data_IF_246567441884
#
_entry.id   IF_246567441884
#
_cell.length_a   1.000
_cell.length_b   1.000
_cell.length_c   1.000
_cell.angle_alpha   90.00
_cell.angle_beta   90.00
_cell.angle_gamma   90.00
#
_symmetry.space_group_name_H-M   'P 1'
#
loop_
_entity.id
_entity.type
_entity.pdbx_description
1 polymer ?
#
# COMPACT_ATOMS: atom_id res chain seq x y z
N UNK A 1 -2.57 -28.59 -8.64
CA UNK A 1 -0.82 -28.43 -7.86
C UNK A 1 -1.51 -28.20 -6.51
N UNK A 2 -1.10 -28.17 -5.64
CA UNK A 2 -0.79 -27.96 -4.39
C UNK A 2 -0.50 -26.62 -3.42
N UNK A 3 -0.64 -26.05 -3.21
CA UNK A 3 -0.73 -24.97 -2.63
C UNK A 3 -0.40 -25.27 -0.67
N UNK A 4 -0.13 -24.37 -0.41
CA UNK A 4 0.80 -24.18 1.68
C UNK A 4 0.23 -22.71 1.75
N UNK A 5 -0.05 -22.76 3.42
CA UNK A 5 -0.50 -21.66 3.99
C UNK A 5 0.67 -21.27 4.49
N UNK A 6 0.91 -19.89 4.18
CA UNK A 6 1.58 -18.91 4.97
C UNK A 6 1.50 -18.36 5.73
N UNK A 7 0.55 -17.78 5.68
CA UNK A 7 0.05 -16.88 6.98
C UNK A 7 -1.60 -16.89 7.04
N UNK A 8 -2.08 -16.41 8.17
CA UNK A 8 -3.24 -15.39 8.24
C UNK A 8 -3.91 -14.12 8.03
N UNK A 9 -4.41 -13.45 7.44
CA UNK A 9 -4.90 -12.02 7.17
C UNK A 9 -5.94 -11.49 8.13
N UNK A 10 -6.46 -11.01 9.23
CA UNK A 10 -7.24 -11.43 9.71
C UNK A 10 -8.70 -10.20 9.89
N UNK A 11 -8.18 -9.12 8.94
CA UNK A 11 -8.72 -7.76 9.17
C UNK A 11 -8.83 -7.50 7.71
N UNK A 12 -8.74 -8.86 6.73
CA UNK A 12 -9.63 -8.39 5.65
C UNK A 12 -10.28 -9.65 5.12
N UNK A 13 -11.07 -9.71 4.09
CA UNK A 13 -12.08 -10.38 3.49
C UNK A 13 -11.40 -10.31 2.12
N UNK A 14 -10.81 -11.71 1.19
CA UNK A 14 -10.90 -11.31 -0.40
C UNK A 14 -11.51 -11.96 -0.76
N UNK A 15 -11.92 -11.35 -1.87
CA UNK A 15 -13.20 -12.33 -2.73
C UNK A 15 -12.89 -12.92 -3.73
N UNK A 16 -12.03 -12.05 -4.57
CA UNK A 16 -11.54 -12.82 -5.75
C UNK A 16 -10.00 -12.75 -5.76
N UNK A 17 -9.01 -14.09 -6.08
CA UNK A 17 -7.91 -14.36 -5.09
C UNK A 17 -6.94 -13.18 -6.14
N UNK A 18 -6.17 -12.94 -5.33
CA UNK A 18 -5.01 -11.96 -5.70
C UNK A 18 -3.63 -12.41 -5.50
N UNK A 19 -3.43 -12.74 -7.43
CA UNK A 19 -2.36 -13.78 -7.87
C UNK A 19 -0.98 -13.08 -8.13
N UNK A 20 0.05 -13.92 -7.21
CA UNK A 20 1.29 -13.38 -7.67
C UNK A 20 2.13 -14.54 -7.89
N UNK A 21 1.48 -15.13 -9.22
CA UNK A 21 2.66 -16.42 -9.86
C UNK A 21 2.84 -17.73 -8.83
N UNK A 22 3.67 -17.15 -7.62
CA UNK A 22 4.57 -17.88 -7.20
C UNK A 22 3.60 -17.75 -5.40
N UNK A 23 2.87 -16.93 -5.45
CA UNK A 23 2.13 -16.32 -4.01
C UNK A 23 0.82 -15.85 -4.28
N UNK A 24 -0.34 -16.09 -3.49
CA UNK A 24 -1.24 -15.50 -3.94
C UNK A 24 -2.38 -14.99 -2.59
N UNK A 25 -2.86 -14.06 -2.64
CA UNK A 25 -3.88 -13.94 -1.29
C UNK A 25 -5.29 -13.93 -2.07
N UNK A 26 -5.91 -15.34 -0.56
CA UNK A 26 -7.09 -15.67 -1.09
C UNK A 26 -8.26 -15.28 0.34
N UNK A 27 -9.02 -15.89 -0.50
CA UNK A 27 -10.43 -15.92 0.49
C UNK A 27 -10.53 -17.00 1.15
N UNK A 28 -11.68 -17.02 2.23
CA UNK A 28 -12.15 -17.97 3.16
C UNK A 28 -12.69 -19.39 1.98
N UNK A 29 -13.27 -18.76 1.17
CA UNK A 29 -14.13 -20.04 0.13
C UNK A 29 -13.53 -20.18 -0.84
N UNK A 30 -12.06 -19.73 -1.31
CA UNK A 30 -11.25 -20.46 -1.83
C UNK A 30 -10.88 -22.18 -1.98
N UNK A 31 -10.69 -22.73 -2.98
CA UNK A 31 -10.92 -24.14 -3.15
C UNK A 31 -9.43 -24.20 -2.34
N UNK A 32 -8.13 -23.41 -2.83
CA UNK A 32 -7.37 -24.43 -2.18
C UNK A 32 -7.19 -23.98 -0.74
N UNK A 33 -7.65 -23.32 0.17
CA UNK A 33 -8.04 -23.36 1.57
C UNK A 33 -8.77 -24.30 2.08
N UNK A 34 -9.87 -24.56 1.27
CA UNK A 34 -10.27 -26.21 1.73
C UNK A 34 -9.41 -27.67 1.73
N UNK A 35 -8.52 -27.45 0.48
CA UNK A 35 -8.03 -28.63 0.03
C UNK A 35 -6.58 -28.44 1.06
N UNK A 36 -6.02 -27.61 1.59
CA UNK A 36 -5.62 -27.61 2.75
C UNK A 36 -5.89 -28.10 4.04
N UNK A 37 -7.82 -27.29 4.01
CA UNK A 37 -8.26 -27.93 5.52
C UNK A 37 -8.45 -29.77 6.13
N UNK A 38 -8.58 -30.50 4.05
CA UNK A 38 -8.77 -31.70 4.26
C UNK A 38 -7.59 -32.53 4.74
N UNK A 39 -6.45 -31.75 4.40
CA UNK A 39 -4.93 -32.47 4.88
C UNK A 39 -4.55 -32.22 6.38
N UNK A 40 -4.94 -31.45 6.81
CA UNK A 40 -4.81 -30.24 7.97
C UNK A 40 -5.55 -30.08 9.12
N UNK A 41 -6.67 -31.26 9.60
CA UNK A 41 -7.60 -30.82 10.16
C UNK A 41 -7.14 -29.92 11.71
N UNK A 42 -6.23 -29.58 12.09
CA UNK A 42 -5.72 -28.02 12.57
C UNK A 42 -5.47 -26.97 12.44
N UNK A 43 -4.99 -26.88 10.94
CA UNK A 43 -5.18 -26.06 9.97
C UNK A 43 -6.66 -25.21 10.47
N UNK A 44 -7.32 -26.01 9.65
CA UNK A 44 -8.78 -25.54 9.57
C UNK A 44 -9.22 -25.23 11.32
N UNK A 45 -9.01 -26.04 11.83
CA UNK A 45 -9.41 -25.71 13.83
C UNK A 45 -8.66 -23.83 13.89
N UNK A 46 -7.41 -23.73 13.31
CA UNK A 46 -6.86 -22.55 13.60
C UNK A 46 -7.75 -21.41 12.99
N UNK A 47 -8.12 -21.46 11.55
CA UNK A 47 -8.83 -20.65 11.08
C UNK A 47 -10.42 -20.50 11.78
N UNK A 48 -11.19 -21.51 12.37
CA UNK A 48 -12.28 -21.12 12.83
C UNK A 48 -12.82 -20.40 14.17
N UNK A 49 -11.49 -20.16 14.43
CA UNK A 49 -11.12 -19.58 15.86
C UNK A 49 -10.83 -18.52 16.13
N UNK A 50 -10.80 -17.62 14.81
CA UNK A 50 -10.74 -16.18 15.07
C UNK A 50 -12.23 -15.43 14.95
N UNK A 51 -11.88 -14.42 15.66
CA UNK A 51 -12.84 -13.21 16.57
C UNK A 51 -12.52 -11.53 16.07
N UNK A 52 -13.50 -10.95 16.12
CA UNK A 52 -13.19 -9.47 15.91
C UNK A 52 -13.34 -9.30 17.88
N UNK A 53 -12.87 -7.91 17.96
CA UNK A 53 -12.89 -7.24 19.18
C UNK A 53 -14.41 -7.66 20.06
N UNK A 54 -15.29 -7.87 19.59
CA UNK A 54 -16.76 -7.72 19.90
C UNK A 54 -16.93 -9.51 20.28
N UNK A 55 -15.71 -10.64 20.22
CA UNK A 55 -16.10 -11.76 19.55
C UNK A 55 -16.86 -12.46 18.56
N UNK A 56 -17.43 -11.32 17.55
CA UNK A 56 -17.94 -12.44 16.29
C UNK A 56 -17.20 -12.67 15.49
N UNK A 57 -17.15 -13.87 14.81
CA UNK A 57 -16.88 -15.03 14.66
C UNK A 57 -16.41 -14.34 13.32
N UNK A 58 -14.89 -14.43 12.58
CA UNK A 58 -14.79 -13.91 11.54
C UNK A 58 -13.80 -14.85 10.89
N UNK A 59 -13.83 -14.92 9.22
CA UNK A 59 -12.85 -15.76 8.49
C UNK A 59 -11.71 -15.26 7.77
N UNK A 60 -10.52 -15.03 8.31
CA UNK A 60 -9.56 -14.63 8.01
C UNK A 60 -9.34 -14.50 6.50
N UNK A 61 -8.61 -13.99 5.54
CA UNK A 61 -7.79 -14.46 4.42
C UNK A 61 -6.61 -15.10 4.74
N UNK A 62 -6.50 -15.80 3.49
CA UNK A 62 -4.95 -16.43 3.73
C UNK A 62 -3.67 -16.00 2.46
N UNK A 63 -2.27 -15.64 3.42
CA UNK A 63 -1.60 -16.00 2.29
C UNK A 63 -1.10 -17.61 1.42
N UNK A 64 -0.96 -18.11 0.76
CA UNK A 64 -0.53 -19.05 0.20
C UNK A 64 0.96 -18.97 -0.90
N UNK A 65 1.44 -19.91 -0.76
CA UNK A 65 2.08 -20.48 -1.38
C UNK A 65 2.34 -21.77 -2.24
N UNK A 66 2.37 -21.47 -3.58
CA UNK A 66 2.96 -22.99 -4.29
C UNK A 66 3.89 -23.93 -3.39
N UNK A 67 3.26 -25.31 -3.82
CA UNK A 67 4.15 -25.84 -2.85
C UNK A 67 5.64 -26.23 -3.88
N UNK A 68 5.41 -25.93 -5.04
CA UNK A 68 6.72 -26.01 -5.75
C UNK A 68 7.60 -24.77 -5.78
N UNK A 69 7.00 -23.82 -4.73
CA UNK A 69 7.70 -22.01 -4.92
C UNK A 69 9.65 -22.52 -4.29
N UNK A 70 10.21 -22.25 -5.35
CA UNK A 70 11.89 -21.91 -4.81
C UNK A 70 11.88 -21.25 -3.49
N UNK A 71 13.22 -21.60 -2.55
CA UNK A 71 13.22 -21.48 -1.32
C UNK A 71 13.53 -20.05 -1.09
N UNK A 72 14.19 -19.60 -2.10
CA UNK A 72 14.49 -17.98 -2.60
C UNK A 72 13.18 -17.00 -2.23
N UNK A 73 11.87 -17.61 -2.65
CA UNK A 73 11.07 -17.12 -2.26
C UNK A 73 9.90 -16.95 -0.91
N UNK A 74 10.35 -18.19 -0.06
CA UNK A 74 10.44 -18.58 1.19
C UNK A 74 10.54 -18.13 2.31
N UNK A 75 11.43 -16.54 2.12
CA UNK A 75 11.62 -15.90 3.03
C UNK A 75 11.10 -14.69 3.19
N UNK A 76 11.53 -13.53 4.31
CA UNK A 76 10.47 -12.67 5.73
C UNK A 76 10.39 -11.78 4.33
N UNK A 77 11.79 -11.21 3.05
CA UNK A 77 11.64 -10.16 2.43
C UNK A 77 11.06 -10.57 1.38
N UNK A 78 10.49 -11.79 0.66
CA UNK A 78 9.82 -11.64 -0.47
C UNK A 78 8.24 -11.88 -0.05
N UNK A 79 8.09 -12.43 1.53
CA UNK A 79 6.69 -12.37 1.70
C UNK A 79 6.29 -11.51 2.29
N UNK A 80 6.91 -10.05 2.59
CA UNK A 80 6.71 -8.67 3.14
C UNK A 80 6.43 -8.14 2.08
N UNK A 81 7.28 -8.20 1.35
CA UNK A 81 7.39 -7.35 -0.08
C UNK A 81 6.43 -7.71 -1.22
N UNK A 82 5.77 -8.78 -1.37
CA UNK A 82 4.67 -9.50 -2.06
C UNK A 82 3.46 -8.85 -1.12
N UNK A 83 3.21 -9.02 -0.24
CA UNK A 83 2.31 -8.49 1.31
C UNK A 83 2.47 -6.54 0.81
N UNK A 84 3.37 -6.03 1.03
CA UNK A 84 3.35 -4.88 0.51
C UNK A 84 3.41 -3.69 -0.96
N UNK A 85 3.80 -5.33 -2.25
CA UNK A 85 3.21 -4.77 -3.09
C UNK A 85 1.66 -4.62 -3.36
N UNK A 86 0.79 -5.14 -3.08
CA UNK A 86 -0.82 -5.94 -3.16
C UNK A 86 -1.19 -4.38 -2.12
N UNK A 87 -0.55 -4.14 -0.53
CA UNK A 87 -1.29 -3.00 0.05
C UNK A 87 -1.10 -1.59 -0.76
N UNK A 88 0.01 -0.91 -1.48
CA UNK A 88 0.54 -0.23 -2.47
C UNK A 88 -0.29 -0.06 -3.65
N UNK A 89 -1.09 -0.92 -3.97
CA UNK A 89 -1.94 -0.89 -5.20
C UNK A 89 -3.49 -1.12 -4.65
N UNK A 90 -3.41 -0.81 -3.20
CA UNK A 90 -5.07 -0.39 -2.53
C UNK A 90 -4.96 0.54 -1.79
N UNK A 91 -4.41 0.66 -1.06
CA UNK A 91 -4.65 1.85 0.10
C UNK A 91 -4.37 3.49 -0.71
N UNK A 92 -3.31 3.48 -1.52
CA UNK A 92 -3.25 5.30 -2.02
C UNK A 92 -4.45 5.49 -2.74
N UNK A 93 -4.73 4.41 -3.46
CA UNK A 93 -5.99 4.98 -4.26
C UNK A 93 -7.61 4.67 -3.63
N UNK A 94 -7.29 3.92 -2.37
CA UNK A 94 -9.09 3.78 -1.17
C UNK A 94 -8.62 5.13 -0.82
N UNK A 95 -7.34 6.12 -0.22
CA UNK A 95 -7.03 7.56 0.29
C UNK A 95 -7.73 8.62 -0.68
N UNK A 96 -7.15 8.72 -1.58
CA UNK A 96 -7.68 9.24 -3.06
C UNK A 96 -9.17 9.14 -3.06
N UNK A 97 -9.78 7.87 -3.17
CA UNK A 97 -11.06 7.76 -3.39
C UNK A 97 -12.24 8.26 -2.10
N UNK A 98 -11.72 8.50 -0.60
CA UNK A 98 -12.06 8.72 0.08
C UNK A 98 -12.26 10.41 0.27
N UNK A 99 -10.80 11.11 -0.48
CA UNK A 99 -11.35 12.50 -0.40
C UNK A 99 -12.21 12.81 -1.56
N UNK A 100 -11.81 12.16 -2.41
CA UNK A 100 -12.88 12.39 -3.81
C UNK A 100 -14.69 12.04 -3.32
N UNK A 101 -14.84 10.85 -3.13
CA UNK A 101 -16.21 10.37 -2.96
C UNK A 101 -16.64 10.39 -1.34
N UNK A 102 -15.93 10.82 -0.60
CA UNK A 102 -16.14 10.40 1.19
C UNK A 102 -16.45 9.08 1.21
N UNK A 103 -16.28 7.84 0.46
CA UNK A 103 -16.31 6.53 0.61
C UNK A 103 -14.52 6.01 1.20
N UNK A 104 -15.17 5.84 2.54
CA UNK A 104 -14.39 5.14 3.59
C UNK A 104 -14.19 3.47 3.92
N UNK A 105 -15.36 2.89 2.36
CA UNK A 105 -15.78 1.14 2.52
C UNK A 105 -14.33 -0.07 2.60
N UNK A 106 -12.86 1.01 2.56
CA UNK A 106 -11.42 0.42 1.65
C UNK A 106 -10.74 0.15 2.90
N UNK A 107 -9.95 -0.38 2.29
CA UNK A 107 -8.55 -0.43 3.13
C UNK A 107 -7.93 0.82 3.34
N UNK A 108 -7.52 1.06 4.39
CA UNK A 108 -7.26 2.63 4.33
C UNK A 108 -5.82 2.44 4.80
N UNK A 109 -5.34 1.38 5.70
CA UNK A 109 -3.96 1.20 6.29
C UNK A 109 -3.96 0.13 6.50
N UNK A 110 -2.28 0.05 6.21
CA UNK A 110 -1.68 -1.19 5.94
C UNK A 110 -1.57 -2.57 6.90
N UNK A 111 -2.19 -1.90 8.25
CA UNK A 111 -2.09 -3.13 9.48
C UNK A 111 -3.76 -4.11 8.91
N UNK A 112 -4.32 -3.56 7.68
CA UNK A 112 -5.40 -4.57 7.23
C UNK A 112 -4.32 -5.95 6.95
N UNK A 113 -3.42 -5.91 6.26
CA UNK A 113 -3.00 -6.69 5.61
C UNK A 113 -1.65 -6.84 6.74
N UNK A 114 -1.86 -7.23 7.89
CA UNK A 114 -0.84 -7.48 8.71
C UNK A 114 -0.49 -9.21 8.50
N UNK A 115 0.14 -9.69 8.65
CA UNK A 115 0.45 -11.28 8.59
C UNK A 115 0.63 -11.43 10.23
N UNK A 116 -0.63 -12.68 10.67
CA UNK A 116 -0.90 -13.23 11.93
C UNK A 116 0.52 -13.72 12.47
N UNK A 117 0.83 -13.68 13.46
CA UNK A 117 1.98 -14.11 13.93
C UNK A 117 2.05 -15.25 14.78
N UNK A 118 1.14 -16.11 14.46
CA UNK A 118 0.99 -17.39 15.16
C UNK A 118 0.12 -17.76 13.52
N UNK A 119 1.11 -19.29 13.38
CA UNK A 119 0.42 -20.28 12.66
C UNK A 119 0.96 -21.72 12.61
N UNK A 120 -0.28 -22.50 12.34
CA UNK A 120 0.07 -24.03 12.63
C UNK A 120 1.65 -24.41 11.59
N UNK A 121 2.22 -25.55 12.54
CA UNK A 121 3.42 -25.84 12.04
C UNK A 121 3.27 -26.74 10.69
N UNK A 122 4.80 -26.93 10.27
CA UNK A 122 5.02 -27.58 8.97
C UNK A 122 4.03 -29.43 9.12
N UNK A 123 4.37 -29.68 10.37
CA UNK A 123 3.58 -31.13 10.24
C UNK A 123 1.89 -30.86 10.39
N UNK A 124 1.47 -29.81 10.79
CA UNK A 124 -0.02 -29.62 11.46
C UNK A 124 -0.40 -30.13 12.70
N UNK A 125 0.85 -30.36 13.49
CA UNK A 125 0.52 -30.45 14.62
C UNK A 125 0.30 -29.41 16.09
N UNK A 126 1.09 -28.46 16.01
CA UNK A 126 1.10 -27.36 16.75
C UNK A 126 0.80 -25.86 16.56
N UNK A 127 0.64 -24.95 17.40
CA UNK A 127 0.94 -23.21 16.79
C UNK A 127 2.58 -22.96 17.32
N UNK A 128 2.76 -22.44 15.86
CA UNK A 128 4.24 -21.84 16.21
C UNK A 128 4.10 -20.36 15.85
N UNK A 129 4.60 -19.46 16.98
CA UNK A 129 5.23 -18.30 16.96
C UNK A 129 6.69 -17.86 16.40
N UNK A 130 7.10 -17.28 15.37
CA UNK A 130 8.63 -16.93 15.11
C UNK A 130 8.55 -15.43 14.99
N UNK A 131 8.56 -14.58 16.12
CA UNK A 131 8.76 -12.94 15.79
C UNK A 131 10.38 -12.67 16.80
N UNK A 132 10.73 -11.21 16.28
CA UNK A 132 11.74 -10.96 17.14
C UNK A 132 11.16 -10.96 18.73
N UNK A 133 9.99 -10.65 19.07
CA UNK A 133 9.26 -10.58 20.50
C UNK A 133 8.69 -12.03 21.01
N UNK A 134 8.73 -12.96 20.12
CA UNK A 134 8.46 -14.52 20.54
C UNK A 134 8.72 -15.23 19.98
N UNK A 135 9.42 -16.28 20.49
CA UNK A 135 9.45 -17.94 19.94
C UNK A 135 8.85 -18.31 20.85
N UNK A 136 7.61 -19.05 20.55
CA UNK A 136 6.59 -19.98 21.27
C UNK A 136 6.20 -21.24 20.44
N UNK A 137 5.75 -22.30 21.55
CA UNK A 137 4.95 -23.61 20.81
C UNK A 137 3.74 -23.82 21.66
N UNK A 138 2.63 -23.66 21.25
CA UNK A 138 1.54 -24.00 21.54
C UNK A 138 0.34 -24.93 20.83
N UNK A 139 -0.54 -25.41 21.67
CA UNK A 139 -1.52 -26.25 21.46
C UNK A 139 -3.27 -25.02 20.93
N UNK A 140 -3.45 -26.50 19.95
CA UNK A 140 -4.35 -25.19 18.58
C UNK A 140 -6.00 -25.21 19.37
N UNK A 141 -5.87 -26.13 20.73
CA UNK A 141 -7.20 -26.13 21.63
C UNK A 141 -7.57 -24.71 22.06
N UNK A 142 -6.46 -24.34 22.83
CA UNK A 142 -6.27 -22.85 23.47
C UNK A 142 -6.44 -21.17 22.98
N UNK A 143 -6.37 -21.74 21.91
CA UNK A 143 -6.02 -20.58 20.38
C UNK A 143 -6.97 -19.64 20.48
N UNK A 144 -7.09 -18.48 20.44
CA UNK A 144 -8.29 -17.58 20.09
C UNK A 144 -7.45 -16.20 19.35
N UNK A 145 -7.73 -16.43 18.17
CA UNK A 145 -7.42 -15.37 16.97
C UNK A 145 -8.32 -14.20 16.86
N UNK A 146 -7.89 -12.86 16.90
CA UNK A 146 -7.80 -12.11 17.06
C UNK A 146 -7.90 -11.23 16.06
N UNK A 147 -8.78 -10.42 15.16
CA UNK A 147 -8.36 -8.69 14.26
C UNK A 147 -8.22 -8.19 15.40
N UNK A 148 -7.60 -7.26 14.29
CA UNK A 148 -7.07 -5.64 15.46
C UNK A 148 -7.98 -4.86 15.80
N UNK A 149 -8.23 -4.87 16.94
CA UNK A 149 -9.56 -3.87 17.34
C UNK A 149 -9.88 -2.77 17.17
N UNK A 150 -8.83 -1.24 16.33
CA UNK A 150 -9.21 -0.46 15.87
C UNK A 150 -9.41 -0.71 14.39
N UNK A 151 -9.10 -1.49 14.01
CA UNK A 151 -9.50 -1.54 12.52
C UNK A 151 -11.07 -2.55 12.25
N UNK A 152 -11.94 -1.85 11.65
CA UNK A 152 -12.83 -2.79 10.75
C UNK A 152 -12.56 -4.17 9.52
N UNK A 153 -13.03 -5.41 10.00
CA UNK A 153 -12.60 -6.04 8.77
C UNK A 153 -13.19 -5.40 7.49
N UNK A 154 -12.31 -5.44 6.34
CA UNK A 154 -12.67 -4.67 5.69
C UNK A 154 -12.88 -5.93 4.14
N UNK A 155 -13.41 -5.90 3.14
CA UNK A 155 -13.81 -6.67 2.10
C UNK A 155 -13.39 -6.12 0.90
N UNK A 156 -12.35 -6.88 0.11
CA UNK A 156 -11.41 -6.20 -0.82
C UNK A 156 -12.31 -7.15 -2.07
N UNK A 157 -12.55 -6.12 -3.18
CA UNK A 157 -13.22 -6.59 -4.39
C UNK A 157 -12.23 -5.80 -5.79
N UNK A 158 -12.03 -6.67 -6.55
CA UNK A 158 -11.53 -6.01 -7.93
C UNK A 158 -11.19 -4.73 -7.89
N UNK A 159 -12.70 -3.72 -8.29
CA UNK A 159 -12.44 -2.93 -8.69
C UNK A 159 -11.52 -1.38 -7.25
N UNK A 160 -11.50 -2.40 -5.97
CA UNK A 160 -10.82 -1.71 -5.05
C UNK A 160 -9.33 -2.00 -5.42
N UNK A 161 -8.68 -2.55 -6.05
CA UNK A 161 -7.63 -2.68 -6.59
C UNK A 161 -6.76 -1.62 -7.84
N UNK A 162 -5.54 -1.09 -7.46
CA UNK A 162 -5.08 -0.38 -8.73
C UNK A 162 -4.52 -2.02 -9.95
N UNK A 163 -5.24 -2.50 -10.54
CA UNK A 163 -4.67 -3.61 -11.00
C UNK A 163 -3.54 -3.35 -11.89
N UNK A 164 -3.19 -2.61 -12.72
CA UNK A 164 -2.49 -1.95 -13.49
C UNK A 164 -1.15 -1.91 -12.96
N UNK A 165 -1.19 -1.23 -11.78
CA UNK A 165 0.17 -1.09 -10.83
C UNK A 165 0.05 -2.42 -10.20
N UNK A 166 -0.49 -3.10 -9.64
CA UNK A 166 -0.46 -4.56 -9.10
C UNK A 166 0.44 -5.39 -9.90
N UNK A 167 -0.07 -5.39 -11.06
CA UNK A 167 0.58 -6.27 -11.93
C UNK A 167 2.11 -6.30 -12.42
N UNK A 168 2.40 -5.27 -12.97
CA UNK A 168 3.79 -4.49 -12.62
C UNK A 168 4.83 -4.64 -10.91
N UNK A 169 4.01 -4.63 -9.87
CA UNK A 169 4.73 -4.66 -8.84
C UNK A 169 5.09 -6.17 -8.67
N UNK A 170 4.17 -6.89 -9.31
CA UNK A 170 4.34 -8.35 -8.89
C UNK A 170 5.23 -9.15 -9.88
N UNK A 171 5.21 -8.21 -11.00
CA UNK A 171 6.43 -8.25 -12.21
C UNK A 171 7.78 -8.15 -11.65
N UNK A 172 7.86 -7.19 -11.48
CA UNK A 172 9.49 -6.92 -10.45
C UNK A 172 9.47 -7.68 -9.36
N UNK A 173 8.47 -8.10 -8.63
CA UNK A 173 8.77 -8.98 -6.96
C UNK A 173 9.59 -10.22 -7.51
N UNK A 174 8.73 -10.97 -8.71
CA UNK A 174 9.20 -12.04 -9.49
C UNK A 174 10.36 -12.15 -9.60
N UNK A 175 10.92 -10.58 -10.55
CA UNK A 175 12.12 -10.31 -11.05
C UNK A 175 13.17 -10.28 -9.88
N UNK A 176 12.78 -9.91 -8.91
CA UNK A 176 13.54 -9.40 -7.37
C UNK A 176 14.61 -10.59 -6.37
N UNK A 177 13.09 -11.77 -6.86
CA UNK A 177 13.11 -13.13 -5.82
C UNK A 177 13.06 -14.53 -6.76
N UNK A 178 13.20 -14.25 -8.13
CA UNK A 178 13.71 -15.63 -8.74
C UNK A 178 15.19 -16.00 -8.89
N UNK A 179 15.94 -15.08 -8.38
CA UNK A 179 17.64 -15.63 -8.08
C UNK A 179 18.14 -14.61 -8.78
N UNK A 180 19.44 -14.28 -8.20
CA UNK A 180 20.37 -13.63 -8.56
C UNK A 180 20.92 -12.22 -8.16
N UNK A 181 22.03 -11.92 -8.39
CA UNK A 181 22.27 -10.42 -7.52
C UNK A 181 21.18 -9.09 -8.28
N UNK A 182 20.53 -8.52 -7.23
CA UNK A 182 19.50 -7.67 -7.29
C UNK A 182 19.34 -6.34 -8.55
N UNK A 183 19.03 -5.85 -9.18
CA UNK A 183 19.29 -4.84 -9.47
C UNK A 183 18.75 -3.37 -8.60
N UNK A 184 19.87 -2.34 -8.31
CA UNK A 184 19.56 -1.56 -7.38
C UNK A 184 18.49 -0.74 -7.44
N UNK A 185 17.12 -0.77 -8.76
CA UNK A 185 16.17 -0.69 -8.66
C UNK A 185 15.07 -0.89 -7.89
N UNK A 186 15.46 -2.23 -8.44
CA UNK A 186 14.46 -3.26 -7.29
C UNK A 186 14.64 -3.31 -6.17
N UNK A 187 15.83 -2.95 -5.23
CA UNK A 187 16.23 -2.63 -4.15
C UNK A 187 15.92 -1.65 -3.23
N UNK A 188 15.56 0.13 -4.43
CA UNK A 188 15.62 0.47 -4.24
C UNK A 188 13.39 0.62 -4.01
N UNK A 189 12.90 -0.24 -5.24
CA UNK A 189 11.41 -0.22 -5.06
C UNK A 189 11.28 -1.13 -3.77
N UNK A 190 11.36 -2.51 -3.74
CA UNK A 190 11.14 -3.42 -2.47
C UNK A 190 11.50 -2.59 -0.97
N UNK A 191 12.51 -1.58 -0.51
CA UNK A 191 12.88 -0.56 0.31
C UNK A 191 11.79 0.44 0.75
N UNK A 192 11.51 0.77 -0.47
CA UNK A 192 10.87 2.11 -0.86
C UNK A 192 9.39 1.48 -0.37
N UNK A 193 8.74 0.37 -1.06
CA UNK A 193 7.58 -0.12 -0.56
C UNK A 193 7.43 -0.77 0.88
N UNK A 194 8.36 -1.07 1.19
CA UNK A 194 8.17 -1.40 2.75
C UNK A 194 8.06 -0.11 3.96
N UNK A 195 8.88 0.89 3.29
CA UNK A 195 8.81 2.22 4.09
C UNK A 195 7.48 2.71 3.93
N UNK A 196 6.81 3.19 2.85
CA UNK A 196 5.81 3.12 2.56
C UNK A 196 4.52 2.59 3.58
N UNK A 197 4.62 1.20 3.29
CA UNK A 197 3.61 0.01 4.27
C UNK A 197 3.73 0.46 5.72
N UNK A 198 4.76 1.03 6.03
CA UNK A 198 4.84 1.61 7.79
C UNK A 198 4.53 2.72 7.70
N UNK A 199 4.60 3.69 6.45
CA UNK A 199 3.89 4.95 6.44
C UNK A 199 2.25 5.00 6.75
N UNK A 200 1.71 4.46 6.11
CA UNK A 200 0.28 3.66 5.86
C UNK A 200 -0.54 3.16 6.99
N UNK A 201 0.76 2.65 8.23
CA UNK A 201 0.07 1.76 9.48
C UNK A 201 -1.18 3.17 9.86
N UNK A 202 -2.04 2.92 10.88
CA UNK A 202 -3.45 3.61 11.14
C UNK A 202 -1.90 4.67 12.25
N UNK A 203 -2.42 5.66 12.66
CA UNK A 203 -1.65 6.74 14.19
C UNK A 203 -2.44 5.52 15.01
N UNK A 204 -1.36 5.66 16.54
CA UNK A 204 -2.33 5.05 17.21
C UNK A 204 -3.59 5.13 17.96
N UNK A 205 -4.48 4.72 17.35
CA UNK A 205 -5.73 4.30 17.56
C UNK A 205 -6.44 5.46 18.14
N UNK A 206 -7.18 5.49 19.59
CA UNK A 206 -7.55 6.23 20.32
C UNK A 206 -6.35 7.03 21.04
N UNK A 207 -5.23 6.66 21.04
CA UNK A 207 -4.21 7.74 21.67
C UNK A 207 -3.47 8.43 20.55
N UNK A 208 -3.44 8.54 19.75
CA UNK A 208 -3.33 8.95 18.33
C UNK A 208 -2.58 10.68 18.42
N UNK A 209 -1.12 10.94 18.66
CA UNK A 209 -1.12 11.78 19.03
C UNK A 209 -0.46 13.02 17.66
N UNK A 210 -0.40 13.81 17.75
CA UNK A 210 0.59 15.02 16.34
C UNK A 210 1.81 14.37 15.80
N UNK A 211 2.56 13.53 16.90
CA UNK A 211 3.77 13.13 16.53
C UNK A 211 3.65 11.20 16.39
N UNK A 212 2.52 10.77 16.36
CA UNK A 212 2.25 9.59 15.22
C UNK A 212 2.20 10.01 13.92
N UNK A 213 1.50 10.79 13.24
CA UNK A 213 1.15 11.43 11.96
C UNK A 213 2.49 12.34 11.50
N UNK A 214 3.56 12.84 12.33
CA UNK A 214 4.94 13.05 12.36
C UNK A 214 5.69 11.82 12.15
N UNK A 215 6.18 10.81 12.63
CA UNK A 215 6.14 9.77 12.02
C UNK A 215 5.71 8.81 10.78
N UNK A 216 4.52 9.02 10.68
CA UNK A 216 4.11 8.59 9.62
C UNK A 216 4.87 9.65 8.42
N UNK A 217 4.61 11.15 8.30
CA UNK A 217 5.03 11.60 7.76
C UNK A 217 6.62 11.63 7.06
N UNK A 218 7.65 11.45 8.30
CA UNK A 218 8.81 10.68 8.11
C UNK A 218 8.96 9.50 7.30
N UNK A 219 7.98 8.63 7.65
CA UNK A 219 8.29 7.61 6.44
C UNK A 219 7.57 7.63 5.09
N UNK A 220 6.78 8.11 4.96
CA UNK A 220 6.55 8.56 3.71
C UNK A 220 7.58 9.67 2.92
N UNK A 221 8.43 10.56 3.43
CA UNK A 221 9.46 11.07 2.79
C UNK A 221 10.61 10.21 2.66
N UNK A 222 10.81 9.15 3.55
CA UNK A 222 11.72 8.19 4.03
C UNK A 222 11.23 7.61 2.56
N UNK A 223 9.86 7.26 1.96
CA UNK A 223 9.57 6.09 1.08
C UNK A 223 9.97 6.53 -0.48
N UNK A 224 9.90 7.87 -0.87
CA UNK A 224 10.23 8.66 -1.58
C UNK A 224 11.96 8.68 -1.92
N UNK A 225 12.22 9.26 -1.26
CA UNK A 225 13.47 8.83 -0.92
C UNK A 225 14.63 7.74 -1.42
N UNK A 226 14.05 6.71 -0.66
CA UNK A 226 14.69 5.33 -1.06
C UNK A 226 14.29 4.64 -2.50
N UNK A 227 13.08 5.71 -3.02
CA UNK A 227 12.76 5.00 -4.50
C UNK A 227 13.35 5.76 -5.73
N UNK A 228 13.92 7.13 -5.00
CA UNK A 228 15.22 7.52 -5.56
C UNK A 228 17.00 7.12 -5.87
N UNK A 229 17.06 6.31 -4.65
CA UNK A 229 18.10 5.80 -4.55
C UNK A 229 19.05 4.94 -5.51
N UNK A 230 20.19 5.64 -5.93
CA UNK A 230 20.62 5.08 -7.09
C UNK A 230 21.25 4.05 -6.71
N UNK A 231 21.38 2.99 -5.67
CA UNK A 231 22.09 1.76 -4.91
C UNK A 231 23.53 2.53 -4.16
N UNK A 232 24.40 1.45 -3.67
CA UNK A 232 25.33 1.79 -2.68
C UNK A 232 26.34 2.74 -3.61
N UNK A 233 26.49 3.85 -2.80
CA UNK A 233 27.44 5.15 -3.05
C UNK A 233 26.95 5.94 -3.67
N UNK A 234 25.90 5.96 -4.20
CA UNK A 234 25.20 7.49 -4.22
C UNK A 234 24.02 8.42 -3.58
N UNK A 235 23.49 9.12 -3.78
CA UNK A 235 23.04 10.03 -3.02
C UNK A 235 21.66 10.30 -3.26
N UNK A 236 20.54 10.07 -2.40
CA UNK A 236 19.14 10.48 -2.85
C UNK A 236 19.33 12.01 -2.32
N UNK A 237 18.45 12.47 -3.04
CA UNK A 237 18.19 14.20 -2.77
C UNK A 237 16.96 14.35 -2.97
N UNK A 238 16.20 15.53 -2.40
CA UNK A 238 14.99 16.00 -2.86
C UNK A 238 14.99 16.70 -3.99
N UNK A 239 16.27 16.81 -4.91
CA UNK A 239 16.15 17.67 -6.26
C UNK A 239 15.40 16.22 -7.32
N UNK A 240 16.00 14.79 -6.59
CA UNK A 240 15.92 13.60 -7.34
C UNK A 240 14.37 13.24 -7.31
N UNK A 241 13.82 13.24 -6.16
CA UNK A 241 12.12 12.97 -5.61
C UNK A 241 11.67 14.17 -6.87
N UNK A 242 11.91 15.22 -6.51
CA UNK A 242 11.20 16.40 -7.65
C UNK A 242 10.94 16.13 -8.93
N UNK A 243 12.51 15.81 -9.30
CA UNK A 243 12.68 14.93 -10.79
C UNK A 243 11.55 14.08 -10.77
N UNK A 244 11.23 13.17 -10.66
CA UNK A 244 11.09 11.54 -10.21
C UNK A 244 9.25 12.34 -10.37
N UNK A 245 8.59 13.06 -10.14
CA UNK A 245 7.47 13.59 -9.43
C UNK A 245 7.26 14.18 -10.81
N UNK A 246 8.03 15.41 -11.22
CA UNK A 246 8.00 16.02 -12.24
C UNK A 246 7.66 15.35 -14.08
N UNK A 247 8.75 14.22 -13.59
CA UNK A 247 8.41 13.09 -15.00
C UNK A 247 6.56 12.39 -15.39
N UNK A 248 5.99 12.44 -13.72
CA UNK A 248 4.65 11.56 -13.96
C UNK A 248 3.88 12.37 -14.52
N UNK A 249 2.96 11.44 -15.33
CA UNK A 249 1.69 11.64 -16.47
C UNK A 249 1.19 12.49 -15.41
N UNK A 250 0.63 13.42 -15.53
CA UNK A 250 -0.37 14.70 -15.02
C UNK A 250 -1.76 14.48 -16.51
N UNK A 251 -2.98 14.11 -16.45
CA UNK A 251 -3.94 14.67 -17.00
C UNK A 251 -4.47 15.94 -16.75
N UNK A 252 -4.95 16.20 -15.87
CA UNK A 252 -5.11 17.26 -15.31
C UNK A 252 -4.55 18.77 -15.54
N UNK A 253 -5.27 19.74 -16.23
CA UNK A 253 -4.46 21.10 -16.26
C UNK A 253 -4.22 21.82 -14.70
N UNK A 254 -4.96 21.84 -14.12
CA UNK A 254 -4.93 21.97 -12.38
C UNK A 254 -3.57 21.52 -11.79
N UNK A 255 -3.55 20.29 -12.07
CA UNK A 255 -2.35 19.50 -11.09
C UNK A 255 -1.33 20.46 -11.55
N UNK A 256 -1.22 20.12 -13.12
CA UNK A 256 0.01 20.47 -13.88
C UNK A 256 0.63 21.94 -13.44
N UNK A 257 -0.44 23.08 -13.43
CA UNK A 257 -0.01 24.15 -13.38
C UNK A 257 1.14 24.33 -12.21
N UNK A 258 2.08 25.32 -12.77
CA UNK A 258 3.01 25.62 -12.02
C UNK A 258 2.93 27.08 -10.96
N UNK A 259 1.54 27.12 -10.01
CA UNK A 259 1.61 28.23 -9.20
C UNK A 259 1.65 28.18 -7.83
N UNK A 260 2.48 27.16 -7.20
CA UNK A 260 2.59 26.70 -5.76
C UNK A 260 3.97 27.78 -5.81
N UNK A 261 4.37 28.14 -4.65
CA UNK A 261 5.64 28.53 -4.21
C UNK A 261 6.19 27.65 -3.57
N UNK A 262 7.76 26.74 -3.77
CA UNK A 262 8.15 26.06 -3.29
C UNK A 262 9.50 26.59 -2.93
N UNK A 263 9.96 26.54 -1.88
CA UNK A 263 10.88 27.31 -1.25
C UNK A 263 12.09 25.91 -0.71
N UNK A 264 13.21 26.01 -2.10
CA UNK A 264 14.57 25.16 -2.15
C UNK A 264 15.66 25.20 -1.12
N UNK A 265 16.01 26.84 -0.48
CA UNK A 265 16.55 27.19 -0.17
C UNK A 265 16.62 28.39 0.86
N UNK A 266 16.64 29.12 1.76
CA UNK A 266 16.69 30.07 2.37
C UNK A 266 16.97 31.38 1.21
N UNK A 267 17.16 31.24 0.23
CA UNK A 267 16.80 32.36 -1.10
C UNK A 267 16.67 32.10 -2.11
N UNK A 268 16.20 30.40 -2.31
CA UNK A 268 15.71 30.16 -3.69
C UNK A 268 13.86 29.98 -3.24
N UNK A 269 13.20 30.17 -3.82
CA UNK A 269 11.58 29.96 -3.95
C UNK A 269 11.50 30.02 -5.76
N UNK A 270 10.88 29.21 -5.65
CA UNK A 270 10.46 28.58 -7.22
C UNK A 270 9.02 28.16 -7.37
N UNK A 271 8.37 28.30 -8.50
CA UNK A 271 7.11 27.70 -8.82
C UNK A 271 7.00 26.36 -9.35
N UNK A 272 6.32 25.70 -8.56
CA UNK A 272 6.29 23.99 -8.97
C UNK A 272 4.31 23.68 -8.95
N UNK A 273 4.32 22.75 -9.70
CA UNK A 273 3.08 22.20 -9.59
C UNK A 273 2.28 21.46 -8.13
N UNK A 274 1.13 20.93 -8.27
CA UNK A 274 0.21 20.69 -7.03
C UNK A 274 1.05 19.53 -6.22
N UNK A 275 1.63 18.63 -7.36
CA UNK A 275 2.36 17.38 -6.91
C UNK A 275 3.53 17.51 -6.08
N UNK A 276 4.20 18.58 -6.32
CA UNK A 276 5.89 18.78 -6.12
C UNK A 276 5.64 19.73 -4.83
N UNK A 277 5.01 20.68 -4.74
CA UNK A 277 4.35 21.44 -3.61
C UNK A 277 3.80 20.92 -2.63
N UNK A 278 3.11 19.56 -2.57
CA UNK A 278 2.28 18.56 -1.56
C UNK A 278 3.52 17.72 -0.87
N UNK A 279 4.37 17.29 -1.87
CA UNK A 279 6.08 16.77 -1.44
C UNK A 279 7.10 17.73 -0.53
N UNK A 280 6.57 19.15 -0.84
CA UNK A 280 7.41 20.38 -0.45
C UNK A 280 6.68 20.17 1.11
N UNK A 281 5.67 20.38 0.93
CA UNK A 281 5.17 20.68 2.49
C UNK A 281 5.08 19.51 3.22
N UNK A 282 4.97 18.33 2.96
CA UNK A 282 5.17 17.01 3.67
C UNK A 282 6.97 16.80 4.33
N UNK A 283 7.94 17.54 2.95
CA UNK A 283 9.55 17.83 3.74
C UNK A 283 9.67 18.16 4.62
N UNK A 284 8.89 19.70 4.55
CA UNK A 284 8.62 20.56 6.05
C UNK A 284 8.52 20.12 6.91
N UNK A 285 7.57 19.70 7.04
CA UNK A 285 6.87 19.43 8.46
C UNK A 285 7.31 18.34 8.59
N UNK A 286 8.04 17.24 7.77
CA UNK A 286 9.04 15.92 8.54
C UNK A 286 10.06 16.41 8.72
N UNK A 287 10.94 17.48 8.58
CA UNK A 287 12.19 18.40 9.19
C UNK A 287 11.95 18.94 10.61
N UNK A 288 10.70 19.46 10.47
CA UNK A 288 10.33 20.36 11.54
C UNK A 288 10.03 19.25 12.39
N UNK A 289 9.48 18.28 12.32
CA UNK A 289 9.65 17.18 13.66
C UNK A 289 10.31 16.40 13.76
N UNK A 290 11.46 16.00 13.20
CA UNK A 290 12.77 15.47 13.54
C UNK A 290 13.91 16.66 14.28
N UNK A 291 13.54 17.82 14.10
CA UNK A 291 14.24 18.55 14.97
C UNK A 291 13.76 19.54 15.92
N UNK A 292 12.47 18.81 16.50
CA UNK A 292 11.76 19.00 17.68
C UNK A 292 11.19 20.41 17.25
N UNK A 293 11.01 20.73 16.31
CA UNK A 293 10.23 21.92 16.16
C UNK A 293 8.68 22.20 16.54
N UNK A 294 8.40 23.11 16.60
CA UNK A 294 6.50 22.84 16.57
C UNK A 294 5.86 22.38 15.06
N UNK A 295 5.31 21.41 15.25
CA UNK A 295 4.58 20.90 14.14
C UNK A 295 3.02 20.83 14.72
N UNK A 296 2.53 21.89 13.59
CA UNK A 296 0.86 21.77 14.38
C UNK A 296 -0.11 21.71 13.34
N UNK A 297 -1.81 21.50 13.41
CA UNK A 297 -2.33 21.06 12.29
C UNK A 297 -2.44 21.93 11.05
N UNK A 298 -2.29 22.80 10.82
CA UNK A 298 -1.59 23.19 9.77
C UNK A 298 -0.60 22.96 9.19
N UNK A 299 0.56 22.28 9.34
CA UNK A 299 1.43 21.12 8.88
C UNK A 299 0.64 20.01 8.39
N UNK A 300 -0.20 19.55 8.68
CA UNK A 300 -0.47 17.99 8.62
C UNK A 300 -2.12 17.76 8.16
N UNK A 301 -2.59 19.15 7.70
CA UNK A 301 -3.98 19.44 7.12
C UNK A 301 -3.78 20.31 6.00
N UNK A 302 -4.39 20.12 5.18
CA UNK A 302 -4.59 21.69 4.15
C UNK A 302 -5.44 22.41 4.53
N UNK A 303 -5.63 23.80 3.79
CA UNK A 303 -7.12 24.73 4.04
C UNK A 303 -8.01 23.88 3.77
N UNK A 304 -8.09 23.01 2.98
CA UNK A 304 -9.10 22.19 2.11
C UNK A 304 -9.46 21.62 3.50
N UNK A 305 -8.72 21.45 4.46
CA UNK A 305 -8.87 20.11 5.75
C UNK A 305 -8.76 18.15 5.15
N UNK A 306 -8.24 18.48 4.55
CA UNK A 306 -7.47 17.43 3.25
C UNK A 306 -6.02 16.55 4.18
N UNK A 307 -6.22 15.77 4.97
CA UNK A 307 -5.01 15.22 5.80
C UNK A 307 -3.96 14.77 4.81
N UNK A 308 -2.88 15.80 4.66
CA UNK A 308 -1.47 16.00 3.90
C UNK A 308 -1.19 14.50 3.51
N UNK A 309 -0.95 13.62 5.03
CA UNK A 309 -0.43 12.24 4.89
C UNK A 309 -1.20 10.85 3.67
N UNK A 310 -2.47 11.17 3.23
CA UNK A 310 -3.51 10.52 2.51
C UNK A 310 -3.10 10.66 0.88
N UNK A 311 -2.92 12.47 1.05
CA UNK A 311 -2.22 12.67 -0.18
C UNK A 311 -1.09 12.50 -0.74
N UNK A 312 0.02 12.70 0.45
CA UNK A 312 1.15 11.88 0.08
C UNK A 312 1.44 10.44 -0.14
N UNK A 313 0.06 9.71 0.65
CA UNK A 313 0.22 8.49 0.15
C UNK A 313 -0.39 8.30 -1.67
N UNK A 314 -1.08 9.09 -2.19
CA UNK A 314 -1.79 9.18 -3.40
C UNK A 314 -0.84 9.72 -4.50
N UNK A 315 0.15 10.98 -3.88
CA UNK A 315 1.18 11.24 -4.59
C UNK A 315 2.43 9.41 -4.97
N UNK A 316 2.62 8.82 -3.70
CA UNK A 316 3.52 8.15 -3.70
C UNK A 316 3.04 7.06 -4.99
N UNK A 317 2.22 6.85 -4.99
CA UNK A 317 1.72 6.07 -5.71
C UNK A 317 1.59 6.25 -7.69
N UNK A 318 1.72 7.91 -7.85
CA UNK A 318 2.12 8.45 -8.94
C UNK A 318 3.89 8.38 -8.93
N UNK A 319 3.97 8.55 -8.23
CA UNK A 319 5.56 8.63 -8.23
C UNK A 319 6.34 6.71 -8.63
N UNK A 320 5.68 5.76 -7.75
CA UNK A 320 6.15 4.79 -8.55
C UNK A 320 5.02 4.24 -9.98
N UNK A 321 4.00 4.46 -9.71
CA UNK A 321 3.73 4.62 -11.84
C UNK A 321 5.21 5.09 -12.47
N UNK A 322 5.31 6.16 -11.91
CA UNK A 322 6.54 7.09 -13.19
C UNK A 322 8.17 5.99 -12.93
N UNK A 323 8.25 5.49 -11.63
CA UNK A 323 9.43 4.97 -11.20
C UNK A 323 9.72 3.00 -12.26
N UNK A 324 8.55 2.85 -12.40
CA UNK A 324 8.75 1.65 -13.15
C UNK A 324 7.96 1.51 -14.42
N UNK A 325 8.04 2.93 -15.47
CA UNK A 325 7.45 3.51 -15.97
C UNK A 325 5.97 2.84 -16.64
N UNK A 326 4.94 2.83 -16.02
CA UNK A 326 3.96 2.45 -15.81
C UNK A 326 3.05 3.96 -16.59
N UNK A 327 3.04 3.44 -18.07
CA UNK A 327 2.29 4.43 -19.12
C UNK A 327 1.02 4.34 -18.99
N UNK A 328 -0.06 5.22 -19.38
CA UNK A 328 -1.21 5.64 -19.44
C UNK A 328 -1.66 5.47 -20.73
N UNK A 329 -0.90 5.10 -21.77
CA UNK A 329 -0.91 4.63 -23.00
C UNK A 329 -0.71 3.68 -23.52
N UNK A 330 -1.78 2.79 -23.65
CA UNK A 330 -1.66 1.82 -25.02
C UNK A 330 -1.66 1.86 -26.43
N UNK A 331 -0.27 1.59 -27.19
CA UNK A 331 0.22 1.21 -28.68
C UNK A 331 -1.62 0.41 -28.95
N UNK A 332 -2.39 1.48 -29.99
CA UNK A 332 -3.37 0.24 -30.91
C UNK A 332 -2.75 0.24 -31.96
N UNK A 333 -2.76 -1.05 -32.65
CA UNK A 333 -1.97 -1.00 -33.88
C UNK A 333 -3.30 -1.00 -34.63
N UNK A 334 -2.89 -0.32 -36.10
CA UNK A 334 -4.57 0.65 -37.29
C UNK A 334 -4.92 -0.58 -37.79
N UNK A 335 -4.57 -1.73 -37.91
CA UNK A 335 -4.84 -2.99 -38.51
C UNK A 335 -6.06 -3.98 -37.47
N UNK A 336 -6.15 -3.89 -36.17
CA UNK A 336 -6.36 -4.31 -34.95
C UNK A 336 -7.97 -4.82 -35.28
N UNK A 337 -8.08 -6.27 -35.08
CA UNK A 337 -9.44 -6.20 -34.90
C UNK A 337 -10.61 -5.58 -33.88
N UNK A 338 -12.02 -5.25 -34.62
CA UNK A 338 -12.76 -4.45 -33.53
C UNK A 338 -12.62 -4.97 -31.95
N UNK A 339 -12.41 -6.41 -31.16
CA UNK A 339 -12.04 -7.24 -30.71
C UNK A 339 -11.09 -6.25 -29.30
N UNK A 340 -9.61 -6.31 -30.76
CA UNK A 340 -8.33 -5.88 -30.21
C UNK A 340 -8.41 -4.52 -29.40
N UNK A 341 -8.84 -3.71 -30.13
CA UNK A 341 -9.72 -2.74 -30.29
C UNK A 341 -10.19 -1.93 -29.05
N UNK A 342 -11.35 -2.85 -28.71
CA UNK A 342 -11.81 -3.09 -27.48
C UNK A 342 -11.65 -3.17 -26.25
N UNK A 343 -10.81 -4.53 -26.37
CA UNK A 343 -9.57 -4.76 -24.85
C UNK A 343 -9.04 -3.32 -24.81
N UNK A 344 -8.01 -2.84 -25.58
CA UNK A 344 -7.03 -1.81 -25.47
C UNK A 344 -7.84 -0.40 -24.76
N UNK A 345 -8.56 0.00 -24.93
CA UNK A 345 -9.81 1.04 -24.50
C UNK A 345 -10.08 0.71 -23.34
N UNK A 346 -10.79 -1.13 -22.96
CA UNK A 346 -10.56 -1.20 -21.34
C UNK A 346 -9.27 -1.43 -20.99
N UNK A 347 -8.25 -1.75 -21.29
CA UNK A 347 -7.08 -1.51 -20.68
C UNK A 347 -6.34 -0.42 -20.63
N UNK A 348 -6.81 0.84 -21.23
CA UNK A 348 -6.88 2.10 -21.56
C UNK A 348 -7.22 2.76 -20.22
N UNK A 349 -8.91 2.38 -20.41
CA UNK A 349 -9.49 2.60 -19.08
C UNK A 349 -9.22 2.45 -17.36
N UNK A 350 -8.62 1.55 -17.31
CA UNK A 350 -8.20 0.61 -16.02
C UNK A 350 -6.92 1.41 -15.98
N UNK A 351 -6.15 1.63 -16.85
CA UNK A 351 -5.04 2.27 -15.91
C UNK A 351 -5.13 3.30 -15.52
N UNK A 352 -6.17 4.66 -16.62
CA UNK A 352 -6.19 5.41 -16.05
C UNK A 352 -7.20 5.86 -14.91
N UNK A 353 -7.95 4.71 -14.57
CA UNK A 353 -8.97 5.39 -13.38
C UNK A 353 -8.25 5.57 -12.00
N UNK A 354 -7.03 5.39 -11.29
CA UNK A 354 -6.73 5.27 -10.40
C UNK A 354 -5.77 6.82 -10.34
N UNK A 355 -5.15 6.67 -11.43
CA UNK A 355 -4.15 7.81 -11.85
C UNK A 355 -5.55 9.53 -12.09
N UNK A 356 -6.75 9.40 -12.25
CA UNK A 356 -7.48 10.37 -12.16
C UNK A 356 -8.34 10.78 -11.33
N UNK A 357 -8.48 9.42 -9.92
CA UNK A 357 -9.01 9.43 -9.08
C UNK A 357 -7.63 10.57 -8.05
N UNK A 358 -6.41 10.21 -7.93
CA UNK A 358 -5.77 10.99 -7.50
C UNK A 358 -5.54 12.02 -7.60
N UNK A 359 -5.68 12.63 -8.84
CA UNK A 359 -5.95 14.15 -9.73
C UNK A 359 -7.19 14.75 -9.20
N UNK A 360 -8.26 14.24 -8.88
CA UNK A 360 -9.51 14.87 -8.66
C UNK A 360 -9.33 14.60 -7.17
N UNK A 361 -8.69 13.99 -6.52
CA UNK A 361 -8.54 14.30 -5.07
C UNK A 361 -7.44 15.36 -5.06
N UNK A 362 -6.29 15.90 -5.48
CA UNK A 362 -5.27 16.48 -5.49
C UNK A 362 -6.35 18.10 -6.00
N UNK A 363 -7.20 17.77 -6.81
CA UNK A 363 -7.86 19.30 -7.45
C UNK A 363 -8.98 19.25 -5.85
N UNK A 364 -9.72 18.58 -5.51
CA UNK A 364 -10.23 18.56 -4.13
C UNK A 364 -10.01 19.36 -3.13
N UNK A 365 -8.58 18.99 -2.95
CA UNK A 365 -7.63 19.53 -2.07
C UNK A 365 -6.91 20.82 -1.84
N UNK A 366 -7.05 21.62 -3.40
CA UNK A 366 -6.52 23.12 -3.92
C UNK A 366 -8.10 23.87 -3.43
N UNK A 367 -8.89 23.19 -3.58
CA UNK A 367 -10.11 24.22 -3.22
C UNK A 367 -10.68 24.77 -1.61
N UNK A 368 -10.69 26.00 -1.13
CA UNK A 368 -10.32 26.02 0.32
C UNK A 368 -11.60 25.33 0.54
N UNK A 369 -12.04 24.97 1.81
CA UNK A 369 -13.57 24.75 2.90
C UNK A 369 -14.43 25.41 2.21
N UNK A 370 -15.38 25.19 1.58
CA UNK A 370 -16.51 25.58 1.80
C UNK A 370 -16.93 26.74 3.23
N UNK A 371 -17.36 27.91 3.36
CA UNK A 371 -17.64 28.71 4.73
C UNK A 371 -18.91 27.73 5.65
N UNK A 372 -19.19 27.11 4.98
CA UNK A 372 -20.77 26.28 5.67
C UNK A 372 -20.74 25.24 6.57
N UNK A 373 -20.27 25.44 7.55
CA UNK A 373 -20.53 23.66 8.41
C UNK A 373 -19.77 24.30 9.65
N UNK A 374 -20.41 25.22 10.68
CA UNK A 374 -19.77 24.79 11.96
C UNK A 374 -19.64 23.92 12.43
N UNK A 375 -19.10 23.09 12.43
CA UNK A 375 -19.00 21.66 13.16
C UNK A 375 -18.83 22.24 14.40
N UNK A 376 -20.15 22.21 15.30
CA UNK A 376 -20.62 22.05 16.87
C UNK A 376 -20.35 20.33 17.04
N UNK A 377 -19.37 20.13 17.14
CA UNK A 377 -19.62 18.79 18.22
C UNK A 377 -18.15 18.31 18.66
#
# INVERSE_FOLDING_TARGET
>A
MSWNILAALPNIVVTDPIEGEQFSMIGSDDARLSDNFALQPNLKAFFRRFTNSHGVRITPAALVARSDTPAEFLNSEAVSGFRDAVAASIIPFARAAAITHRNYSRPMYSDSFDLYPWMVDRNGEHLIANTPAVSALHQIKGFRGLSSPGLSVVQIRDWDIDEALLKVLLDWWRKRFSGGTPHWEQLALFRSLNAANAAMQMPQSAGATIYDWGRSLSLWISAFEILVHPGPGGEANRAKVFALIERGEWEREAVREKVHDVRLSKKSVVRKAFPSYLYALAYQARNNFLHGEPVGREHLVLPSGQPVGFLVSALYRNAIATFVDLTATVSIDGKASVGAIAQAISEMSDRRRVPRTVEDAFIKAMAPKPETEDDDE
#
